data_IF_231138912116
#
_entry.id   IF_231138912116
#
_cell.length_a   1.000
_cell.length_b   1.000
_cell.length_c   1.000
_cell.angle_alpha   90.00
_cell.angle_beta   90.00
_cell.angle_gamma   90.00
#
_symmetry.space_group_name_H-M   'P 1'
#
loop_
_entity.id
_entity.type
_entity.pdbx_description
1 polymer ?
#
# COMPACT_ATOMS: atom_id res chain seq x y z
N UNK A 1 -11.19 22.39 0.43
CA UNK A 1 -11.29 20.79 0.03
C UNK A 1 -10.73 19.71 0.44
N UNK A 2 -11.80 18.71 1.35
CA UNK A 2 -11.20 17.55 1.80
C UNK A 2 -10.85 16.29 0.72
N UNK A 3 -9.65 15.67 1.27
CA UNK A 3 -8.80 14.81 0.10
C UNK A 3 -9.31 13.97 0.72
N UNK A 4 -10.57 12.53 -0.33
CA UNK A 4 -10.84 11.57 0.36
C UNK A 4 -10.62 10.07 -0.52
N UNK A 5 -9.81 10.27 -1.64
CA UNK A 5 -9.48 9.54 -2.48
C UNK A 5 -8.02 9.50 -2.74
N UNK A 6 -6.60 8.60 -2.15
CA UNK A 6 -5.40 8.94 -2.71
C UNK A 6 -5.47 7.35 -3.40
N UNK A 7 -4.44 7.79 -4.89
CA UNK A 7 -4.19 6.61 -5.80
C UNK A 7 -2.31 6.99 -5.78
N UNK A 8 -1.79 6.07 -5.44
CA UNK A 8 -0.48 5.80 -5.55
C UNK A 8 0.26 5.04 -6.51
N UNK A 9 0.80 5.47 -7.93
CA UNK A 9 1.13 4.65 -9.00
C UNK A 9 2.25 4.23 -8.39
N UNK A 10 2.40 3.13 -8.26
CA UNK A 10 4.00 2.28 -7.44
C UNK A 10 3.76 1.56 -6.45
N UNK A 11 4.27 -0.08 -6.51
CA UNK A 11 4.01 -0.45 -5.13
C UNK A 11 4.80 -1.18 -4.83
N UNK A 12 6.11 -0.01 -4.85
CA UNK A 12 7.30 -0.35 -4.09
C UNK A 12 7.25 -0.52 -3.05
N UNK A 13 9.43 -0.20 -2.62
CA UNK A 13 9.58 0.04 -1.27
C UNK A 13 8.93 1.22 -0.70
N UNK A 14 8.46 2.76 -1.39
CA UNK A 14 8.12 3.81 -1.16
C UNK A 14 6.80 4.08 -0.61
N UNK A 15 5.98 2.98 -2.04
CA UNK A 15 4.74 3.78 -2.50
C UNK A 15 3.86 2.85 -1.07
N UNK A 16 4.42 1.57 -1.21
CA UNK A 16 3.47 0.93 -0.59
C UNK A 16 3.52 0.72 0.95
N UNK A 17 4.40 1.15 1.86
CA UNK A 17 4.95 1.14 3.33
C UNK A 17 4.34 2.58 3.53
N UNK A 18 4.08 3.77 2.73
CA UNK A 18 3.66 4.98 2.63
C UNK A 18 2.01 5.04 2.63
N UNK A 19 1.82 4.12 1.66
CA UNK A 19 0.33 4.44 1.74
C UNK A 19 -0.14 3.12 2.99
N UNK A 20 0.27 2.16 3.01
CA UNK A 20 0.10 1.86 4.54
C UNK A 20 0.04 2.71 5.87
N UNK A 21 0.70 3.06 5.70
CA UNK A 21 0.40 3.94 7.14
C UNK A 21 -0.27 5.17 6.95
N UNK A 22 -0.27 5.87 5.87
CA UNK A 22 -1.52 6.77 5.55
C UNK A 22 -2.99 6.16 5.72
N UNK A 23 -3.14 4.96 5.05
CA UNK A 23 -4.37 4.50 5.62
C UNK A 23 -4.32 3.93 7.25
N UNK A 24 -3.48 3.51 7.72
CA UNK A 24 -3.83 3.02 8.75
C UNK A 24 -4.19 4.44 9.75
N UNK A 25 -3.19 5.50 9.24
CA UNK A 25 -3.42 6.90 9.60
C UNK A 25 -4.93 8.04 9.96
N UNK A 26 -5.38 7.58 8.49
CA UNK A 26 -6.12 8.58 8.23
C UNK A 26 -7.92 7.43 7.44
N UNK A 27 -8.31 6.58 8.21
CA UNK A 27 -8.72 6.25 7.72
C UNK A 27 -10.55 6.51 7.18
N UNK A 28 -10.36 7.68 7.02
CA UNK A 28 -11.54 8.22 6.29
C UNK A 28 -11.32 8.79 4.62
N UNK A 29 -9.87 7.94 4.67
CA UNK A 29 -9.60 8.00 3.23
C UNK A 29 -8.92 6.83 2.96
N UNK A 30 -9.97 6.88 1.60
CA UNK A 30 -9.30 5.40 0.75
C UNK A 30 -8.26 5.20 0.04
N UNK A 31 -7.04 4.66 -0.02
CA UNK A 31 -5.96 4.48 -0.40
C UNK A 31 -6.07 3.34 -1.31
N UNK A 32 -5.44 3.79 -2.49
CA UNK A 32 -5.06 2.57 -3.72
C UNK A 32 -3.96 2.53 -3.93
N UNK A 33 -3.50 1.58 -4.14
CA UNK A 33 -1.82 0.90 -4.99
C UNK A 33 -1.84 0.50 -6.12
N UNK A 34 -1.52 0.76 -7.00
CA UNK A 34 -1.87 0.18 -8.41
C UNK A 34 -0.27 -0.07 -8.94
N UNK A 35 0.69 -1.25 -9.67
CA UNK A 35 1.23 -1.22 -9.86
C UNK A 35 1.40 -1.96 -11.56
N UNK A 36 1.88 -1.71 -12.51
CA UNK A 36 2.15 -2.41 -13.78
C UNK A 36 2.40 -3.83 -13.84
N UNK A 37 3.02 -4.43 -12.22
CA UNK A 37 3.28 -5.91 -12.25
C UNK A 37 2.09 -6.27 -11.56
N UNK A 38 1.35 -7.29 -11.78
CA UNK A 38 0.42 -7.82 -11.64
C UNK A 38 1.03 -9.06 -10.35
N UNK A 39 2.00 -9.84 -10.19
CA UNK A 39 2.53 -10.26 -9.79
C UNK A 39 2.58 -9.63 -7.74
N UNK A 40 3.02 -8.55 -8.53
CA UNK A 40 3.74 -7.40 -7.16
C UNK A 40 2.16 -7.33 -6.45
N UNK A 41 1.34 -6.89 -7.31
CA UNK A 41 -0.05 -6.50 -6.62
C UNK A 41 -0.73 -7.89 -5.85
N UNK A 42 -0.40 -8.92 -6.26
CA UNK A 42 -1.03 -10.15 -5.80
C UNK A 42 -0.46 -10.66 -4.52
N UNK A 43 0.89 -10.32 -4.44
CA UNK A 43 1.70 -10.49 -3.12
C UNK A 43 1.71 -9.46 -2.09
N UNK A 44 0.94 -8.09 -2.31
CA UNK A 44 0.79 -7.29 -1.57
C UNK A 44 -0.83 -7.56 -0.63
N UNK A 45 -1.43 -8.31 -2.13
CA UNK A 45 -2.37 -9.19 -1.29
C UNK A 45 -2.84 -10.30 -0.81
N UNK A 46 -1.84 -10.90 -1.13
CA UNK A 46 -1.77 -12.02 -0.13
C UNK A 46 -1.77 -12.10 1.11
N UNK A 47 -0.81 -13.30 2.10
CA UNK A 47 -0.53 -13.04 3.43
C UNK A 47 0.57 -12.15 3.90
N UNK A 48 0.21 -11.49 5.04
CA UNK A 48 1.24 -10.56 5.66
C UNK A 48 2.55 -10.79 5.37
N UNK A 49 2.83 -12.38 5.93
CA UNK A 49 4.43 -12.69 6.15
C UNK A 49 5.23 -13.12 5.03
N UNK A 50 4.51 -12.78 4.07
CA UNK A 50 5.15 -13.03 2.19
C UNK A 50 4.91 -11.44 1.32
N UNK A 51 5.04 -10.66 2.44
CA UNK A 51 4.88 -9.11 1.61
C UNK A 51 5.98 -9.01 0.67
N UNK A 52 5.62 -8.45 -0.56
CA UNK A 52 6.88 -8.01 -1.66
C UNK A 52 7.81 -7.29 -1.12
N UNK A 53 7.84 -6.13 0.19
CA UNK A 53 9.08 -6.00 1.04
C UNK A 53 8.86 -6.35 2.54
N UNK A 54 10.22 -6.43 2.79
CA UNK A 54 10.40 -6.41 4.01
C UNK A 54 10.70 -4.94 4.70
N UNK A 55 9.70 -4.78 5.75
CA UNK A 55 9.70 -3.63 6.65
C UNK A 55 9.67 -3.93 8.24
N UNK A 56 10.09 -3.87 8.95
CA UNK A 56 9.80 -4.13 10.51
C UNK A 56 8.23 -3.49 10.38
N UNK A 57 7.63 -4.28 11.33
CA UNK A 57 6.16 -3.46 11.32
C UNK A 57 5.22 -3.43 10.38
N UNK A 58 5.44 -3.81 9.43
CA UNK A 58 4.28 -3.85 8.05
C UNK A 58 3.62 -4.55 7.87
N UNK A 59 3.82 -5.91 8.58
CA UNK A 59 3.56 -7.09 8.28
C UNK A 59 2.69 -6.94 9.52
#
# INVERSE_FOLDING_TARGET
>A
MEVKNICCIGAGYVGGPTMAVIALKCPHINVTVVDANPERIKAWNGPLDTLPVYEPGLA
#
